data_IF_708003937816
#
_entry.id   IF_708003937816
#
_cell.length_a   1.000
_cell.length_b   1.000
_cell.length_c   1.000
_cell.angle_alpha   90.00
_cell.angle_beta   90.00
_cell.angle_gamma   90.00
#
_symmetry.space_group_name_H-M   'P 1'
#
loop_
_entity.id
_entity.type
_entity.pdbx_description
1 polymer ?
#
# COMPACT_ATOMS: atom_id res chain seq x y z
N UNK A 1 14.23 -6.70 -11.60
CA UNK A 1 12.80 -6.86 -10.87
C UNK A 1 12.70 -7.90 -10.04
N UNK A 2 12.91 -7.52 -8.74
CA UNK A 2 12.93 -7.99 -7.74
C UNK A 2 11.50 -8.78 -7.40
N UNK A 3 11.15 -9.55 -7.43
CA UNK A 3 9.84 -9.62 -7.16
C UNK A 3 9.69 -10.28 -5.35
N UNK A 4 9.43 -9.00 -4.64
CA UNK A 4 8.88 -9.59 -3.40
C UNK A 4 7.78 -10.25 -3.36
N UNK A 5 7.81 -11.39 -2.77
CA UNK A 5 6.31 -11.87 -2.33
C UNK A 5 6.49 -12.20 -0.69
N UNK A 6 5.13 -10.95 -0.27
CA UNK A 6 5.02 -10.24 0.60
C UNK A 6 3.80 -11.29 1.58
N UNK A 7 3.54 -12.54 0.94
CA UNK A 7 2.36 -12.89 1.53
C UNK A 7 2.50 -13.29 2.86
N UNK A 8 1.17 -13.16 3.59
CA UNK A 8 1.48 -13.35 5.47
C UNK A 8 2.27 -12.87 5.97
N UNK A 9 3.24 -12.39 5.58
CA UNK A 9 4.07 -11.44 6.35
C UNK A 9 3.38 -10.54 7.17
N UNK A 10 4.33 -9.95 8.40
CA UNK A 10 3.88 -9.40 9.26
C UNK A 10 5.18 -8.10 8.79
N UNK A 11 4.41 -7.10 8.23
CA UNK A 11 5.29 -5.91 7.71
C UNK A 11 5.33 -4.58 8.51
N UNK A 12 4.45 -4.43 10.07
CA UNK A 12 4.30 -3.63 10.83
C UNK A 12 5.54 -3.29 11.17
N UNK A 13 5.25 -1.30 11.16
CA UNK A 13 5.51 -0.59 11.40
C UNK A 13 6.96 -0.07 10.37
N UNK A 14 7.16 -0.90 8.87
CA UNK A 14 8.02 -1.02 8.22
C UNK A 14 7.96 0.58 7.43
N UNK A 15 9.20 1.01 6.99
CA UNK A 15 9.59 2.41 6.08
C UNK A 15 9.78 2.01 4.69
N UNK A 16 8.69 2.64 4.03
CA UNK A 16 9.13 1.66 2.58
C UNK A 16 8.82 3.15 1.93
N UNK A 17 9.45 4.35 1.79
CA UNK A 17 9.46 5.28 0.96
C UNK A 17 10.19 5.27 -0.13
N UNK A 18 9.43 5.73 -1.49
CA UNK A 18 10.03 6.08 -2.42
C UNK A 18 10.29 4.36 -2.81
N UNK A 19 9.69 3.15 -2.74
CA UNK A 19 9.57 1.95 -3.22
C UNK A 19 9.14 1.83 -4.16
N UNK A 20 9.60 0.28 -5.08
CA UNK A 20 8.46 0.16 -5.91
C UNK A 20 8.56 -1.56 -5.42
N UNK A 21 7.16 -1.50 -5.63
CA UNK A 21 6.23 -3.04 -4.81
C UNK A 21 5.19 -3.34 -5.99
N UNK A 22 5.91 -2.93 -7.46
CA UNK A 22 4.53 -3.24 -8.44
C UNK A 22 4.69 -4.90 -8.73
N UNK A 23 3.25 -5.28 -9.20
CA UNK A 23 2.94 -7.00 -9.10
C UNK A 23 3.44 -7.81 -8.29
N UNK A 24 3.87 -6.95 -7.19
CA UNK A 24 4.20 -7.76 -5.22
C UNK A 24 3.23 -8.32 -4.90
N UNK A 25 3.12 -9.47 -4.18
CA UNK A 25 1.80 -10.01 -3.44
C UNK A 25 1.86 -9.64 -2.15
N UNK A 26 0.53 -9.45 -1.87
CA UNK A 26 0.66 -8.51 -0.25
C UNK A 26 -1.18 -9.24 0.19
N UNK A 27 -1.25 -10.69 -0.22
CA UNK A 27 -2.67 -11.70 0.45
C UNK A 27 -2.03 -11.81 1.96
N UNK A 28 -3.11 -11.50 2.74
CA UNK A 28 -3.11 -11.28 4.32
C UNK A 28 -2.25 -10.35 5.29
N UNK A 29 -1.11 -9.75 4.05
CA UNK A 29 -0.22 -9.01 4.87
C UNK A 29 -1.28 -8.52 6.12
N UNK A 30 0.04 -7.87 7.35
CA UNK A 30 -0.36 -6.81 7.95
C UNK A 30 0.49 -5.69 7.89
N UNK A 31 -0.20 -4.64 7.19
CA UNK A 31 0.74 -3.50 6.76
C UNK A 31 0.21 -2.16 7.91
N UNK A 32 -0.43 -2.24 9.33
CA UNK A 32 -0.46 -1.74 10.22
C UNK A 32 0.58 -0.75 10.70
N UNK A 33 0.68 0.28 10.63
CA UNK A 33 1.82 1.29 11.06
C UNK A 33 2.94 1.33 9.93
N UNK A 34 2.48 1.07 8.44
CA UNK A 34 3.89 1.16 7.55
C UNK A 34 3.63 2.80 7.17
N UNK A 35 4.74 2.85 6.56
CA UNK A 35 4.91 3.96 5.68
C UNK A 35 4.98 3.67 4.30
N UNK A 36 4.18 4.38 3.58
CA UNK A 36 4.57 4.05 2.05
C UNK A 36 4.17 5.06 1.02
N UNK A 37 4.89 6.07 2.20
CA UNK A 37 5.05 7.47 0.53
C UNK A 37 5.65 7.22 -0.33
N UNK A 38 5.04 7.95 -1.04
CA UNK A 38 5.62 7.57 -2.64
C UNK A 38 5.99 6.51 -3.42
N UNK A 39 5.59 5.56 -2.69
CA UNK A 39 5.91 4.48 -3.16
C UNK A 39 4.94 3.98 -4.01
N UNK A 40 5.51 2.98 -5.12
CA UNK A 40 4.56 2.75 -6.22
C UNK A 40 4.11 1.13 -5.94
N UNK A 41 2.82 1.08 -5.75
CA UNK A 41 1.76 -0.32 -5.69
C UNK A 41 1.10 -0.67 -6.90
N UNK A 42 1.16 -0.38 -7.81
CA UNK A 42 0.45 -0.64 -8.86
C UNK A 42 0.45 -1.76 -9.46
N UNK A 43 -0.22 -2.74 -9.74
CA UNK A 43 -0.59 -4.05 -10.10
C UNK A 43 -0.23 -4.99 -8.92
N UNK A 44 0.04 -4.23 -7.30
CA UNK A 44 0.20 -5.33 -6.43
C UNK A 44 -0.91 -6.46 -6.16
N UNK A 45 -1.09 -7.37 -6.21
CA UNK A 45 -2.19 -8.57 -5.63
C UNK A 45 -2.35 -8.34 -4.30
N UNK A 46 -3.73 -8.68 -4.64
CA UNK A 46 -4.24 -8.74 -3.14
C UNK A 46 -3.90 -7.82 -1.87
N UNK A 47 -3.91 -6.42 -2.12
CA UNK A 47 -3.65 -5.33 -2.16
C UNK A 47 -5.28 -4.83 -1.50
N UNK A 48 -6.15 -4.63 -0.56
CA UNK A 48 -7.02 -3.84 -0.23
C UNK A 48 -6.99 -2.29 0.61
N UNK A 49 -7.95 -1.61 0.27
CA UNK A 49 -8.13 -0.64 1.13
C UNK A 49 -8.30 -0.62 2.12
N UNK A 50 -8.92 -1.68 2.80
CA UNK A 50 -8.63 -2.02 4.70
C UNK A 50 -7.50 -1.96 5.06
N UNK A 51 -6.49 -2.53 4.18
CA UNK A 51 -5.06 -2.91 4.67
C UNK A 51 -4.44 -1.31 4.77
N UNK A 52 -4.57 -0.68 3.42
CA UNK A 52 -3.97 0.36 3.50
C UNK A 52 -4.56 2.02 4.38
N UNK A 53 -5.78 1.89 4.59
CA UNK A 53 -6.65 2.49 5.75
C UNK A 53 -5.71 2.71 7.32
N UNK A 54 -5.24 0.90 7.40
CA UNK A 54 -4.55 0.74 8.33
C UNK A 54 -2.79 1.58 8.61
N UNK A 55 -1.89 1.78 7.40
CA UNK A 55 -0.49 1.96 7.29
C UNK A 55 -0.70 3.68 8.28
N UNK A 56 0.51 3.79 8.52
CA UNK A 56 0.86 5.08 9.04
C UNK A 56 0.83 6.18 8.24
N UNK A 57 0.96 6.07 6.79
CA UNK A 57 1.22 6.95 6.03
C UNK A 57 1.01 6.60 4.45
N UNK A 58 0.15 6.69 3.50
CA UNK A 58 0.42 6.63 2.01
C UNK A 58 0.48 7.33 1.47
N UNK A 59 0.86 9.08 1.81
CA UNK A 59 0.55 9.82 0.76
C UNK A 59 1.38 9.65 -0.28
N UNK A 60 0.87 9.90 -1.46
CA UNK A 60 1.41 10.06 -3.01
C UNK A 60 2.18 9.19 -3.47
N UNK A 61 1.01 7.72 -2.55
CA UNK A 61 1.61 6.51 -2.97
C UNK A 61 0.77 6.45 -4.54
N UNK A 62 0.97 5.54 -5.33
CA UNK A 62 1.13 5.10 -6.51
C UNK A 62 -0.34 3.69 -6.63
N UNK A 63 -1.00 3.92 -6.82
CA UNK A 63 -2.20 2.71 -6.81
C UNK A 63 -2.82 2.59 -8.29
N UNK A 64 -3.73 1.39 -8.42
CA UNK A 64 -4.39 1.18 -9.04
C UNK A 64 -5.58 1.83 -9.28
N UNK A 65 -6.13 2.29 -10.56
CA UNK A 65 -7.15 3.19 -10.42
C UNK A 65 -8.34 2.75 -9.51
N UNK A 66 -9.08 1.73 -9.60
CA UNK A 66 -10.35 1.19 -8.54
C UNK A 66 -10.02 1.46 -7.12
N UNK A 67 -8.48 0.77 -6.50
CA UNK A 67 -8.15 0.81 -5.16
C UNK A 67 -7.78 2.91 -4.65
N UNK A 68 -7.54 2.99 -5.42
CA UNK A 68 -7.32 4.99 -5.42
C UNK A 68 -8.75 5.20 -5.13
N UNK A 69 -9.65 5.45 -5.93
CA UNK A 69 -10.96 5.54 -6.01
C UNK A 69 -11.68 5.04 -4.41
N UNK A 70 -11.65 3.79 -4.32
CA UNK A 70 -12.13 3.25 -3.27
C UNK A 70 -11.61 4.10 -1.91
N UNK A 71 -10.23 4.52 -1.50
CA UNK A 71 -9.59 4.90 -0.60
C UNK A 71 -9.69 6.47 -0.62
N UNK A 72 -10.39 7.51 -1.85
CA UNK A 72 -10.88 8.34 -1.82
C UNK A 72 -11.86 8.73 -1.22
N UNK A 73 -13.22 7.35 -1.83
CA UNK A 73 -14.31 7.34 -0.93
C UNK A 73 -14.17 7.57 0.74
N UNK A 74 -13.87 7.16 1.40
CA UNK A 74 -13.41 6.52 2.53
C UNK A 74 -13.02 7.67 3.12
N UNK A 75 -11.65 7.76 2.94
CA UNK A 75 -10.95 8.88 3.49
C UNK A 75 -10.14 9.99 2.00
N UNK A 76 -10.63 10.95 1.70
CA UNK A 76 -9.80 11.76 0.36
C UNK A 76 -8.58 12.26 1.04
N UNK A 77 -8.23 12.36 2.21
CA UNK A 77 -6.94 13.18 2.82
C UNK A 77 -5.62 12.07 2.98
N UNK A 78 -6.27 10.77 2.52
CA UNK A 78 -5.10 9.85 2.78
C UNK A 78 -4.21 9.70 1.60
N UNK A 79 -4.30 9.52 0.72
CA UNK A 79 -2.91 9.86 -0.71
C UNK A 79 -2.64 11.34 -0.83
N UNK A 80 -3.23 12.45 -0.12
CA UNK A 80 -2.86 13.98 -0.23
C UNK A 80 -2.26 14.37 0.76
N UNK A 81 -1.82 15.43 0.89
CA UNK A 81 -2.04 16.31 2.35
C UNK A 81 -3.50 16.88 2.50
#
# INVERSE_FOLDING_TARGET
>A
MQIVILQSHKLVKGIFRASTFKDCEFQQADLSDCIFERADLRGAKGLTSGQLLKCASIKYTRLDAALAAEINAVNPKLLKN
#
